data_IF_519411925975
#
_entry.id   IF_519411925975
#
_cell.length_a   1.000
_cell.length_b   1.000
_cell.length_c   1.000
_cell.angle_alpha   90.00
_cell.angle_beta   90.00
_cell.angle_gamma   90.00
#
_symmetry.space_group_name_H-M   'P 1'
#
loop_
_entity.id
_entity.type
_entity.pdbx_description
1 polymer ?
#
# COMPACT_ATOMS: atom_id res chain seq x y z
N UNK A 1 -41.21 66.43 -6.01
CA UNK A 1 -39.56 65.57 -5.32
C UNK A 1 -40.34 64.08 -4.90
N UNK A 2 -41.08 63.58 -4.74
CA UNK A 2 -41.69 62.08 -4.35
C UNK A 2 -41.22 61.04 -5.86
N UNK A 3 -41.87 61.60 -7.01
CA UNK A 3 -41.48 61.13 -8.41
C UNK A 3 -39.88 60.54 -8.11
N UNK A 4 -38.58 61.46 -7.87
CA UNK A 4 -37.22 61.32 -8.44
C UNK A 4 -36.87 60.21 -7.39
N UNK A 5 -37.51 60.02 -6.52
CA UNK A 5 -37.24 59.20 -5.19
C UNK A 5 -37.59 57.56 -5.74
N UNK A 6 -38.89 57.86 -6.35
CA UNK A 6 -39.67 56.50 -6.55
C UNK A 6 -38.99 55.76 -8.02
N UNK A 7 -38.77 56.48 -8.59
CA UNK A 7 -37.83 56.41 -10.28
C UNK A 7 -36.28 55.84 -9.53
N UNK A 8 -35.66 56.53 -8.53
CA UNK A 8 -34.41 56.17 -8.41
C UNK A 8 -33.89 54.49 -7.61
N UNK A 9 -35.25 54.52 -6.29
CA UNK A 9 -35.49 53.17 -5.86
C UNK A 9 -36.31 51.92 -6.72
N UNK A 10 -36.61 52.00 -7.72
CA UNK A 10 -37.04 51.02 -9.03
C UNK A 10 -35.92 51.07 -10.06
N UNK A 11 -35.39 52.07 -10.20
CA UNK A 11 -34.37 51.61 -11.03
C UNK A 11 -32.93 50.41 -10.74
N UNK A 12 -32.75 50.87 -8.71
CA UNK A 12 -32.20 49.73 -8.11
C UNK A 12 -32.48 48.42 -8.27
N UNK A 13 -34.18 48.65 -7.87
CA UNK A 13 -34.71 47.02 -7.87
C UNK A 13 -34.21 46.46 -9.18
N UNK A 14 -34.48 47.05 -10.58
CA UNK A 14 -33.98 46.32 -11.67
C UNK A 14 -33.05 46.13 -11.78
N UNK A 15 -31.62 46.95 -11.49
CA UNK A 15 -30.61 46.33 -11.34
C UNK A 15 -30.25 44.74 -10.29
N UNK A 16 -30.86 45.08 -9.21
CA UNK A 16 -30.90 44.15 -7.96
C UNK A 16 -31.56 42.63 -8.87
N UNK A 17 -32.81 42.81 -9.86
CA UNK A 17 -33.29 41.49 -10.56
C UNK A 17 -32.18 41.21 -11.56
N UNK A 18 -31.37 42.26 -12.21
CA UNK A 18 -30.43 41.83 -13.20
C UNK A 18 -29.25 41.09 -12.87
N UNK A 19 -28.46 41.49 -11.62
CA UNK A 19 -27.58 40.77 -11.13
C UNK A 19 -28.29 39.21 -10.55
N UNK A 20 -29.40 39.35 -9.67
CA UNK A 20 -30.11 38.20 -9.34
C UNK A 20 -30.37 36.68 -10.85
N UNK A 21 -30.19 37.59 -12.01
CA UNK A 21 -30.99 36.61 -13.09
C UNK A 21 -29.39 36.17 -13.65
N UNK A 22 -28.34 37.24 -13.82
CA UNK A 22 -26.80 36.71 -13.93
C UNK A 22 -26.51 36.04 -13.03
N UNK A 23 -26.52 35.80 -11.53
CA UNK A 23 -26.26 34.74 -10.33
C UNK A 23 -26.80 33.48 -10.94
N UNK A 24 -28.16 33.66 -11.54
CA UNK A 24 -28.88 31.96 -11.97
C UNK A 24 -27.94 31.72 -13.22
N UNK A 25 -27.63 32.27 -14.05
CA UNK A 25 -26.43 32.28 -15.55
C UNK A 25 -25.52 31.11 -14.92
N UNK A 26 -24.66 31.72 -13.91
CA UNK A 26 -23.74 31.22 -13.40
C UNK A 26 -23.71 30.11 -13.22
N UNK A 27 -24.85 30.18 -11.99
CA UNK A 27 -25.75 28.59 -11.43
C UNK A 27 -25.56 27.66 -12.73
N UNK A 28 -26.16 27.70 -13.47
CA UNK A 28 -25.81 26.92 -14.32
C UNK A 28 -24.60 26.18 -15.05
N UNK A 29 -23.91 27.55 -15.14
CA UNK A 29 -21.97 26.93 -15.47
C UNK A 29 -21.64 25.69 -14.31
N UNK A 30 -22.27 26.41 -12.91
CA UNK A 30 -21.78 25.02 -11.75
C UNK A 30 -22.52 23.94 -12.01
N UNK A 31 -23.97 24.03 -12.31
CA UNK A 31 -24.52 22.98 -12.58
C UNK A 31 -23.77 21.93 -13.89
N UNK A 32 -23.45 22.87 -14.27
CA UNK A 32 -23.09 21.37 -16.18
C UNK A 32 -21.38 21.00 -15.12
N UNK A 33 -20.50 21.99 -14.58
CA UNK A 33 -19.28 21.38 -13.92
C UNK A 33 -19.27 20.26 -13.04
N UNK A 34 -20.73 20.64 -12.48
CA UNK A 34 -21.28 19.73 -11.10
C UNK A 34 -21.53 18.20 -11.96
N UNK A 35 -21.70 18.22 -12.72
CA UNK A 35 -22.35 16.79 -13.97
C UNK A 35 -20.91 16.45 -14.11
N UNK A 36 -19.57 17.10 -14.87
CA UNK A 36 -18.61 16.98 -15.64
C UNK A 36 -17.74 16.25 -14.47
N UNK A 37 -17.91 16.65 -13.14
CA UNK A 37 -16.73 16.31 -11.84
C UNK A 37 -17.70 15.56 -11.38
N UNK A 38 -17.47 13.79 -11.93
CA UNK A 38 -18.18 13.03 -11.42
C UNK A 38 -17.29 12.03 -10.33
N UNK A 39 -15.95 12.86 -9.74
CA UNK A 39 -14.98 12.45 -9.00
C UNK A 39 -15.11 12.18 -7.54
N UNK A 40 -16.39 12.94 -7.20
CA UNK A 40 -16.90 12.14 -5.49
C UNK A 40 -17.29 13.14 -4.86
N UNK A 41 -17.53 12.90 -3.74
CA UNK A 41 -18.50 14.00 -2.73
C UNK A 41 -17.58 15.15 -2.66
N UNK A 42 -16.06 15.46 -2.29
CA UNK A 42 -15.79 16.31 -2.09
C UNK A 42 -15.92 17.14 -2.93
N UNK A 43 -15.56 16.68 -4.35
CA UNK A 43 -15.70 18.06 -4.92
C UNK A 43 -16.96 18.62 -5.30
N UNK A 44 -17.89 18.21 -5.15
CA UNK A 44 -19.36 18.46 -4.92
C UNK A 44 -19.77 19.78 -3.97
N UNK A 45 -18.46 19.30 -3.12
CA UNK A 45 -19.04 20.23 -1.65
C UNK A 45 -17.83 21.72 -1.78
N UNK A 46 -16.84 21.25 -2.70
CA UNK A 46 -15.91 22.56 -2.73
C UNK A 46 -16.62 23.80 -3.79
N UNK A 47 -17.44 22.32 -4.78
CA UNK A 47 -17.95 23.37 -5.93
C UNK A 47 -19.19 24.18 -5.13
N UNK A 48 -20.22 24.05 -4.13
CA UNK A 48 -20.96 24.43 -3.25
C UNK A 48 -20.27 26.02 -2.70
N UNK A 49 -19.39 25.39 -2.13
CA UNK A 49 -18.90 26.35 -0.87
C UNK A 49 -18.07 27.51 -2.45
N UNK A 50 -17.59 27.07 -3.75
CA UNK A 50 -17.08 28.44 -4.24
C UNK A 50 -18.29 29.16 -4.82
N UNK A 51 -19.44 28.27 -4.96
CA UNK A 51 -20.53 29.12 -5.79
C UNK A 51 -21.57 29.79 -4.61
N UNK A 52 -21.18 29.27 -3.20
CA UNK A 52 -21.73 30.56 -2.31
C UNK A 52 -20.91 31.78 -2.02
N UNK A 53 -20.03 31.29 -2.39
CA UNK A 53 -18.88 32.74 -2.36
C UNK A 53 -18.99 33.76 -3.20
N UNK A 54 -19.08 32.93 -4.19
CA UNK A 54 -19.50 33.90 -5.40
C UNK A 54 -20.84 35.09 -5.93
N UNK A 55 -21.82 34.34 -4.92
CA UNK A 55 -23.45 34.65 -4.40
C UNK A 55 -23.02 35.53 -3.65
N UNK A 56 -22.34 35.32 -2.50
CA UNK A 56 -22.32 36.19 -1.59
C UNK A 56 -21.46 37.28 -1.61
N UNK A 57 -20.09 37.23 -2.66
CA UNK A 57 -19.37 38.10 -3.01
C UNK A 57 -20.10 39.10 -3.84
N UNK A 58 -21.10 38.58 -4.69
CA UNK A 58 -21.77 39.12 -6.36
C UNK A 58 -22.59 40.51 -5.43
N UNK A 59 -23.31 39.14 -4.35
CA UNK A 59 -24.87 40.43 -3.54
C UNK A 59 -24.30 41.74 -2.61
N UNK A 60 -22.83 41.44 -1.60
CA UNK A 60 -22.25 42.07 -1.15
C UNK A 60 -21.56 43.24 -1.79
N UNK A 61 -20.95 42.94 -3.12
CA UNK A 61 -20.43 44.30 -3.71
C UNK A 61 -21.56 45.12 -4.75
N UNK A 62 -22.73 44.03 -4.90
CA UNK A 62 -23.86 45.45 -4.95
C UNK A 62 -24.74 46.19 -3.96
N UNK A 63 -24.79 45.68 -2.81
CA UNK A 63 -24.47 46.36 -1.66
C UNK A 63 -23.86 47.36 -1.47
N UNK A 64 -22.60 47.18 -1.27
CA UNK A 64 -21.38 48.15 -1.45
C UNK A 64 -21.60 49.58 -2.12
N UNK A 65 -21.48 48.90 -3.85
CA UNK A 65 -21.86 50.15 -4.73
C UNK A 65 -22.69 50.92 -4.75
N UNK A 66 -24.36 50.28 -4.53
CA UNK A 66 -25.23 51.34 -4.48
C UNK A 66 -26.23 51.78 -3.08
N UNK A 67 -25.77 51.10 -2.15
CA UNK A 67 -26.78 51.75 -0.61
C UNK A 67 -25.60 51.18 0.23
N UNK A 68 -24.43 52.69 0.06
CA UNK A 68 -23.22 52.51 1.28
C UNK A 68 -22.60 51.21 2.08
N UNK A 69 -23.47 49.95 2.12
CA UNK A 69 -23.47 49.52 2.50
C UNK A 69 -25.09 48.65 3.85
N UNK A 70 -25.71 49.31 3.36
CA UNK A 70 -27.46 48.95 4.14
C UNK A 70 -28.05 48.78 3.20
N UNK A 71 -28.48 47.06 4.56
CA UNK A 71 -29.03 45.87 3.02
C UNK A 71 -30.58 46.30 3.34
N UNK A 72 -31.19 46.80 2.36
CA UNK A 72 -32.37 47.37 1.83
C UNK A 72 -33.08 45.29 0.98
N UNK A 73 -33.91 45.43 1.78
CA UNK A 73 -35.02 44.63 1.49
C UNK A 73 -35.48 44.60 -0.17
N UNK A 74 -36.02 45.25 -0.67
CA UNK A 74 -36.40 45.73 -1.86
C UNK A 74 -35.24 44.74 -2.97
N UNK A 75 -33.69 45.46 -2.52
CA UNK A 75 -32.88 44.74 -3.21
C UNK A 75 -32.26 42.91 -3.34
N UNK A 76 -33.04 42.70 -1.82
CA UNK A 76 -32.60 40.94 -1.38
C UNK A 76 -33.71 40.41 -2.53
N UNK A 77 -35.07 41.23 -2.48
CA UNK A 77 -36.13 40.76 -3.03
C UNK A 77 -35.78 40.69 -4.47
N UNK A 78 -35.38 41.71 -5.41
CA UNK A 78 -34.93 42.13 -6.44
C UNK A 78 -33.98 40.57 -7.07
N UNK A 79 -33.40 40.33 -5.81
CA UNK A 79 -32.03 39.26 -6.50
C UNK A 79 -32.84 38.07 -6.26
N UNK A 80 -33.73 37.95 -5.66
CA UNK A 80 -34.13 36.50 -5.44
C UNK A 80 -35.22 36.58 -6.66
N UNK A 81 -35.81 37.24 -6.97
CA UNK A 81 -37.24 37.51 -8.05
C UNK A 81 -36.25 37.49 -9.66
N UNK A 82 -34.91 37.34 -9.59
CA UNK A 82 -34.39 38.06 -10.90
C UNK A 82 -33.87 36.34 -10.72
N UNK A 83 -33.36 35.59 -10.28
CA UNK A 83 -33.00 34.48 -9.51
C UNK A 83 -33.99 33.40 -10.06
N UNK A 84 -35.22 33.61 -9.60
CA UNK A 84 -36.58 32.71 -10.02
C UNK A 84 -36.69 32.96 -11.48
N UNK A 85 -36.95 34.08 -12.19
CA UNK A 85 -37.03 34.36 -13.72
C UNK A 85 -36.15 33.76 -14.27
N UNK A 86 -34.95 33.44 -14.33
CA UNK A 86 -34.12 32.90 -15.03
C UNK A 86 -34.46 31.16 -14.77
N UNK A 87 -34.61 30.60 -13.64
CA UNK A 87 -34.89 29.29 -13.02
C UNK A 87 -36.34 29.18 -14.03
N UNK A 88 -36.97 29.85 -13.69
CA UNK A 88 -38.40 29.37 -14.59
C UNK A 88 -38.37 29.81 -16.85
N UNK A 89 -37.43 30.77 -17.00
CA UNK A 89 -37.14 30.42 -18.33
C UNK A 89 -36.21 29.58 -18.67
N UNK A 90 -35.56 29.39 -18.34
CA UNK A 90 -34.43 28.37 -18.14
C UNK A 90 -34.82 26.78 -17.86
N UNK A 91 -35.58 26.69 -16.95
CA UNK A 91 -36.47 25.28 -16.20
C UNK A 91 -37.26 24.29 -17.08
N UNK A 92 -37.45 25.08 -18.42
CA UNK A 92 -37.84 24.05 -19.35
C UNK A 92 -36.74 23.85 -20.12
N UNK A 93 -36.05 24.83 -20.46
CA UNK A 93 -34.84 24.52 -21.37
C UNK A 93 -33.83 23.63 -20.70
N UNK A 94 -33.32 23.36 -19.76
CA UNK A 94 -32.47 22.59 -19.09
C UNK A 94 -32.84 21.67 -19.51
N UNK A 95 -34.42 21.12 -19.37
CA UNK A 95 -34.92 19.92 -19.11
C UNK A 95 -34.63 19.06 -20.25
N UNK A 96 -34.81 19.78 -21.69
CA UNK A 96 -35.06 19.22 -22.77
C UNK A 96 -33.48 19.46 -23.94
N UNK A 97 -32.84 20.44 -23.21
CA UNK A 97 -31.46 20.61 -23.69
C UNK A 97 -30.04 19.81 -22.44
N UNK A 98 -30.77 19.23 -21.49
CA UNK A 98 -30.21 18.79 -20.24
C UNK A 98 -28.93 17.71 -20.80
N UNK A 99 -29.95 16.65 -21.80
CA UNK A 99 -29.18 15.56 -21.81
C UNK A 99 -28.37 15.64 -22.96
N UNK A 100 -28.52 16.70 -24.12
CA UNK A 100 -27.30 17.23 -24.97
C UNK A 100 -26.20 17.44 -24.68
N UNK A 101 -26.46 18.72 -23.99
CA UNK A 101 -25.29 19.72 -23.01
C UNK A 101 -24.29 18.45 -21.96
N UNK A 102 -25.07 17.51 -21.51
CA UNK A 102 -24.72 16.77 -20.51
C UNK A 102 -23.82 16.22 -21.40
N UNK A 103 -24.27 14.95 -22.32
CA UNK A 103 -23.66 14.48 -23.40
C UNK A 103 -22.18 15.13 -24.26
N UNK A 104 -22.50 16.52 -24.47
CA UNK A 104 -21.84 17.08 -25.02
C UNK A 104 -20.28 17.43 -24.00
N UNK A 105 -20.40 18.03 -23.33
CA UNK A 105 -19.88 17.98 -22.35
C UNK A 105 -18.75 16.65 -21.41
N UNK A 106 -19.76 15.73 -21.20
CA UNK A 106 -18.99 14.03 -20.85
C UNK A 106 -17.96 14.13 -22.04
N UNK A 107 -18.36 14.50 -23.72
CA UNK A 107 -17.18 14.21 -24.48
C UNK A 107 -15.90 15.08 -24.60
N UNK A 108 -16.67 16.35 -24.04
CA UNK A 108 -15.10 17.81 -23.70
C UNK A 108 -14.30 17.09 -22.88
N UNK A 109 -14.71 16.34 -21.89
CA UNK A 109 -14.07 15.94 -20.43
C UNK A 109 -13.03 14.77 -20.85
N UNK A 110 -13.77 14.09 -21.45
CA UNK A 110 -13.25 12.39 -21.68
C UNK A 110 -11.98 13.24 -22.93
N UNK A 111 -12.10 13.78 -23.52
CA UNK A 111 -11.26 14.61 -24.62
C UNK A 111 -10.00 14.85 -23.73
N UNK A 112 -10.28 16.22 -23.58
CA UNK A 112 -9.55 17.26 -22.17
C UNK A 112 -8.66 16.12 -21.20
N UNK A 113 -9.73 15.30 -20.69
CA UNK A 113 -8.46 14.25 -19.81
C UNK A 113 -7.77 13.02 -20.68
N UNK A 114 -8.09 12.76 -21.99
CA UNK A 114 -7.34 11.88 -23.17
C UNK A 114 -6.18 12.66 -23.59
N UNK A 115 -5.97 13.78 -23.41
CA UNK A 115 -4.86 14.80 -24.01
C UNK A 115 -4.40 14.90 -22.86
N UNK A 116 -4.47 15.40 -21.51
CA UNK A 116 -3.63 15.30 -20.84
C UNK A 116 -3.15 14.42 -20.13
N UNK A 117 -3.43 13.02 -19.94
CA UNK A 117 -3.21 12.01 -19.66
C UNK A 117 -2.12 10.97 -20.63
N UNK A 118 -2.80 11.36 -21.76
CA UNK A 118 -2.01 10.80 -22.82
C UNK A 118 -0.35 10.68 -22.85
N UNK A 119 0.23 12.06 -22.90
CA UNK A 119 2.17 12.19 -22.66
C UNK A 119 2.27 11.32 -21.19
N UNK A 120 1.12 11.01 -19.85
CA UNK A 120 1.29 10.28 -18.56
C UNK A 120 1.31 8.38 -19.28
N UNK A 121 0.47 8.31 -19.87
CA UNK A 121 0.78 7.04 -19.71
C UNK A 121 2.07 6.41 -20.69
N UNK A 122 2.10 7.29 -22.15
CA UNK A 122 3.38 7.27 -22.81
C UNK A 122 5.02 7.33 -22.12
N UNK A 123 4.73 8.46 -21.30
CA UNK A 123 6.12 8.89 -19.88
C UNK A 123 6.15 7.24 -18.96
N UNK A 124 5.20 6.58 -18.55
CA UNK A 124 4.92 5.53 -18.04
C UNK A 124 5.59 4.20 -18.75
N UNK A 125 4.90 4.20 -19.95
CA UNK A 125 5.37 3.24 -20.78
C UNK A 125 7.06 2.82 -21.00
N UNK A 126 7.33 4.53 -21.18
CA UNK A 126 9.16 4.16 -21.15
C UNK A 126 9.49 3.78 -19.58
N UNK A 127 9.19 4.31 -18.72
CA UNK A 127 9.77 3.94 -17.32
C UNK A 127 9.55 2.46 -17.37
N UNK A 128 8.52 2.02 -17.43
CA UNK A 128 8.61 0.39 -17.78
C UNK A 128 9.36 -0.23 -17.76
N UNK A 129 9.56 0.43 -19.53
CA UNK A 129 10.55 -0.79 -20.77
C UNK A 129 12.40 -0.26 -19.79
N UNK A 130 12.32 1.04 -19.08
CA UNK A 130 13.82 1.28 -18.52
C UNK A 130 13.36 0.44 -16.81
N UNK A 131 12.49 0.15 -16.11
CA UNK A 131 12.47 -0.88 -15.27
C UNK A 131 13.06 -2.52 -15.57
N UNK A 132 12.38 -2.78 -16.80
CA UNK A 132 12.10 -3.93 -17.27
C UNK A 132 13.72 -4.81 -17.43
N UNK A 133 14.17 -3.51 -18.43
CA UNK A 133 15.68 -3.54 -18.48
C UNK A 133 16.72 -3.95 -17.13
N UNK A 134 16.16 -2.90 -16.36
CA UNK A 134 16.85 -3.04 -14.91
C UNK A 134 16.99 -4.30 -14.33
N UNK A 135 15.41 -4.42 -14.06
CA UNK A 135 15.20 -5.82 -13.86
C UNK A 135 15.87 -7.14 -14.27
N UNK A 136 15.63 -7.05 -15.56
CA UNK A 136 16.49 -8.20 -16.36
C UNK A 136 17.88 -8.20 -15.74
N UNK A 137 18.50 -7.35 -16.13
CA UNK A 137 20.26 -7.49 -15.57
C UNK A 137 20.55 -7.93 -14.42
N UNK A 138 19.69 -7.29 -13.53
CA UNK A 138 19.62 -7.69 -11.88
C UNK A 138 19.66 -9.06 -11.63
N UNK A 139 18.19 -9.43 -12.47
CA UNK A 139 18.09 -11.22 -12.44
C UNK A 139 19.30 -11.73 -12.92
N UNK A 140 19.90 -11.83 -14.23
CA UNK A 140 21.21 -12.28 -15.04
C UNK A 140 22.02 -12.19 -13.93
N UNK A 141 22.62 -11.28 -13.26
CA UNK A 141 23.63 -10.96 -12.13
C UNK A 141 23.72 -11.59 -10.97
N UNK A 142 21.96 -11.85 -10.21
CA UNK A 142 21.71 -12.70 -9.08
C UNK A 142 21.55 -13.99 -9.56
N UNK A 143 21.41 -14.90 -10.74
CA UNK A 143 21.75 -15.87 -10.79
C UNK A 143 22.91 -16.50 -11.41
N UNK A 144 24.22 -15.51 -11.80
CA UNK A 144 25.23 -15.41 -12.34
C UNK A 144 25.94 -15.88 -10.40
N UNK A 145 25.66 -15.40 -9.56
CA UNK A 145 26.30 -15.02 -8.26
C UNK A 145 25.84 -16.34 -7.21
N UNK A 146 24.20 -16.29 -7.96
CA UNK A 146 23.41 -18.00 -6.82
C UNK A 146 24.83 -18.87 -7.68
N UNK A 147 24.22 -19.15 -8.98
CA UNK A 147 25.04 -21.00 -9.58
C UNK A 147 26.91 -20.47 -9.06
N UNK A 148 27.48 -19.34 -9.21
CA UNK A 148 29.14 -19.32 -8.46
C UNK A 148 29.12 -19.52 -7.09
N UNK A 149 27.93 -19.20 -6.43
CA UNK A 149 28.35 -20.08 -4.55
C UNK A 149 27.50 -21.50 -4.82
N UNK A 150 26.74 -21.69 -5.10
CA UNK A 150 26.30 -23.07 -5.08
C UNK A 150 27.64 -23.91 -5.75
N UNK A 151 28.35 -23.84 -6.48
CA UNK A 151 29.94 -24.06 -7.38
C UNK A 151 30.96 -24.35 -5.83
N UNK A 152 30.86 -23.04 -5.59
CA UNK A 152 32.10 -22.82 -4.14
C UNK A 152 31.41 -23.52 -2.73
N UNK A 153 30.48 -23.53 -2.73
CA UNK A 153 29.79 -24.49 -1.54
C UNK A 153 30.17 -26.28 -1.67
N UNK A 154 29.42 -26.56 -3.14
CA UNK A 154 30.01 -27.64 -2.91
C UNK A 154 31.34 -28.56 -3.13
N UNK A 155 32.11 -27.85 -3.59
CA UNK A 155 33.96 -27.66 -3.49
C UNK A 155 34.29 -27.60 -2.10
N UNK A 156 33.77 -26.61 -1.38
CA UNK A 156 34.22 -26.40 -0.02
C UNK A 156 33.46 -28.07 0.75
N UNK A 157 32.12 -28.71 0.81
CA UNK A 157 31.89 -29.72 1.05
C UNK A 157 32.79 -30.82 0.28
N UNK A 158 33.42 -30.90 -0.58
CA UNK A 158 34.41 -32.22 -0.66
C UNK A 158 35.61 -32.28 -0.21
N UNK A 159 36.47 -31.10 0.00
CA UNK A 159 37.40 -30.39 0.51
C UNK A 159 37.32 -30.81 2.37
N UNK A 160 36.38 -30.48 2.56
CA UNK A 160 35.76 -31.25 4.29
C UNK A 160 35.26 -32.00 4.62
N UNK A 161 35.20 -33.16 3.49
CA UNK A 161 35.05 -34.80 3.43
C UNK A 161 36.37 -35.04 3.73
N UNK A 162 37.15 -34.48 3.09
CA UNK A 162 38.89 -35.26 2.72
C UNK A 162 39.51 -34.90 4.23
N UNK A 163 39.47 -33.74 4.78
CA UNK A 163 39.95 -33.37 5.95
C UNK A 163 39.22 -34.30 7.15
N UNK A 164 37.86 -34.53 7.05
CA UNK A 164 36.88 -35.23 8.19
C UNK A 164 37.55 -36.57 7.77
N UNK A 165 37.78 -37.36 6.77
CA UNK A 165 37.92 -38.67 6.48
C UNK A 165 39.41 -38.69 6.70
N UNK A 166 40.57 -37.73 6.92
CA UNK A 166 41.93 -37.68 7.03
C UNK A 166 42.24 -37.78 8.76
N UNK A 167 41.63 -37.05 9.48
CA UNK A 167 41.27 -36.91 10.63
C UNK A 167 40.83 -38.21 11.62
N UNK A 168 39.26 -38.61 10.92
CA UNK A 168 39.41 -40.06 11.50
C UNK A 168 40.11 -41.19 11.05
N UNK A 169 41.14 -41.37 9.75
CA UNK A 169 41.43 -42.49 10.13
C UNK A 169 42.75 -42.12 10.70
N UNK A 170 43.79 -41.25 11.24
CA UNK A 170 44.47 -40.83 11.58
C UNK A 170 43.69 -41.29 13.67
N UNK A 171 42.65 -41.12 13.49
CA UNK A 171 42.31 -40.53 15.10
C UNK A 171 41.73 -42.58 15.63
N UNK A 172 41.53 -43.26 14.32
CA UNK A 172 41.40 -44.68 14.56
C UNK A 172 42.70 -45.42 14.21
N UNK A 173 43.42 -44.53 14.18
CA UNK A 173 45.02 -45.61 13.66
C UNK A 173 45.74 -45.40 15.62
N UNK A 174 45.39 -44.18 15.68
CA UNK A 174 45.90 -43.54 17.28
C UNK A 174 45.09 -44.11 18.23
N UNK A 175 43.72 -44.56 18.20
CA UNK A 175 42.94 -45.59 19.11
C UNK A 175 43.03 -46.91 18.75
N UNK A 176 43.76 -47.76 17.57
CA UNK A 176 44.17 -49.01 17.43
C UNK A 176 45.66 -49.06 18.06
N UNK A 177 46.32 -48.26 18.49
CA UNK A 177 47.92 -48.34 19.17
C UNK A 177 47.02 -48.25 20.56
N UNK A 178 46.73 -47.42 20.83
CA UNK A 178 46.37 -47.40 22.71
C UNK A 178 45.35 -48.48 23.15
N UNK A 179 45.14 -49.06 22.15
CA UNK A 179 43.98 -50.26 22.50
C UNK A 179 43.10 -50.09 23.06
N UNK A 180 42.22 -51.21 23.39
CA UNK A 180 40.24 -50.60 24.03
C UNK A 180 41.35 -50.02 25.80
N UNK A 181 40.54 -48.94 26.22
CA UNK A 181 40.36 -48.47 27.79
C UNK A 181 40.89 -49.75 28.21
N UNK A 182 41.70 -49.82 29.07
CA UNK A 182 41.23 -50.90 30.79
C UNK A 182 40.50 -50.46 31.02
N UNK A 183 39.43 -51.65 31.63
CA UNK A 183 37.81 -51.52 31.69
C UNK A 183 38.27 -50.98 33.50
N UNK A 184 37.98 -49.84 33.96
CA UNK A 184 38.13 -49.07 35.66
C UNK A 184 37.58 -50.41 36.24
N UNK A 185 39.10 -50.86 37.05
CA UNK A 185 38.16 -51.51 38.56
C UNK A 185 37.55 -51.09 39.42
N UNK A 186 36.69 -52.05 39.90
CA UNK A 186 35.23 -51.58 40.82
C UNK A 186 35.66 -50.82 42.12
N UNK A 187 36.81 -51.07 42.44
CA UNK A 187 37.71 -49.88 43.79
C UNK A 187 38.10 -48.44 42.83
N UNK A 188 38.92 -48.69 41.67
CA UNK A 188 38.91 -47.46 41.04
C UNK A 188 37.57 -46.57 41.11
N UNK A 189 36.73 -47.18 40.29
CA UNK A 189 35.28 -46.84 40.29
C UNK A 189 34.80 -45.80 41.01
N UNK A 190 35.19 -46.81 42.70
CA UNK A 190 34.62 -46.00 43.88
C UNK A 190 35.49 -44.71 44.58
N UNK A 191 36.81 -45.34 44.39
CA UNK A 191 37.60 -43.92 44.43
C UNK A 191 37.04 -43.09 43.71
N UNK A 192 36.81 -42.95 41.92
CA UNK A 192 36.76 -41.80 41.44
C UNK A 192 35.22 -41.25 41.64
N UNK A 193 34.11 -41.87 42.03
CA UNK A 193 32.97 -41.49 42.20
C UNK A 193 32.90 -40.82 43.48
N UNK A 194 34.11 -41.09 44.98
CA UNK A 194 34.31 -40.69 46.36
C UNK A 194 34.88 -39.05 45.54
N UNK A 195 35.94 -39.16 45.37
CA UNK A 195 36.61 -38.08 44.38
C UNK A 195 35.71 -36.96 43.99
N UNK A 196 34.90 -37.37 42.87
CA UNK A 196 33.66 -36.33 42.26
C UNK A 196 32.64 -36.02 43.04
N UNK A 197 32.07 -36.80 44.83
CA UNK A 197 31.50 -36.20 45.51
C UNK A 197 32.36 -35.29 46.28
N UNK A 198 33.48 -35.60 46.85
CA UNK A 198 34.29 -34.58 47.53
C UNK A 198 34.26 -33.14 47.01
N UNK A 199 34.96 -33.45 45.40
CA UNK A 199 34.90 -32.01 44.69
C UNK A 199 33.38 -30.90 44.29
N UNK A 200 32.31 -31.70 44.30
CA UNK A 200 31.01 -31.85 44.38
C UNK A 200 30.36 -31.16 45.91
N UNK A 201 31.11 -31.66 46.49
CA UNK A 201 30.94 -30.85 48.48
C UNK A 201 31.62 -29.50 48.48
N UNK A 202 32.47 -29.59 47.93
CA UNK A 202 33.52 -28.14 47.63
C UNK A 202 33.29 -27.05 46.86
N UNK A 203 32.62 -27.49 45.85
CA UNK A 203 31.51 -26.39 45.23
C UNK A 203 32.33 -25.97 43.66
N UNK A 204 33.13 -27.16 43.80
CA UNK A 204 33.97 -26.69 42.35
C UNK A 204 33.59 -27.79 41.24
N UNK A 205 32.62 -27.59 40.95
CA UNK A 205 32.11 -28.54 39.55
C UNK A 205 32.79 -29.05 38.86
N UNK A 206 33.35 -29.99 38.12
CA UNK A 206 34.54 -30.48 37.18
C UNK A 206 33.98 -29.89 36.01
N UNK A 207 34.33 -29.54 34.71
CA UNK A 207 34.27 -29.65 33.62
C UNK A 207 34.25 -30.59 33.27
N UNK A 208 33.16 -30.87 33.27
CA UNK A 208 32.82 -32.15 32.13
C UNK A 208 33.37 -32.80 31.25
N UNK A 209 34.38 -33.35 31.10
CA UNK A 209 35.16 -34.09 30.01
C UNK A 209 34.27 -35.44 29.78
N UNK A 210 34.02 -34.64 28.36
CA UNK A 210 32.75 -36.08 27.84
C UNK A 210 33.16 -37.62 28.39
N UNK A 211 32.03 -38.34 28.78
CA UNK A 211 32.38 -40.07 29.05
C UNK A 211 33.24 -39.92 27.78
N UNK A 212 34.26 -41.18 27.98
CA UNK A 212 34.79 -42.34 27.70
C UNK A 212 33.84 -43.06 26.87
N UNK A 213 34.10 -42.96 25.66
CA UNK A 213 32.69 -44.31 25.10
C UNK A 213 33.08 -45.74 25.33
N UNK A 214 32.14 -46.03 26.80
CA UNK A 214 31.32 -46.82 27.10
C UNK A 214 31.02 -47.40 25.84
N UNK A 215 31.60 -48.81 25.05
CA UNK A 215 31.20 -49.87 23.43
C UNK A 215 29.70 -49.84 24.01
N UNK A 216 28.83 -48.95 23.70
CA UNK A 216 28.01 -49.69 22.98
C UNK A 216 27.75 -50.24 21.67
N UNK A 217 27.74 -51.46 21.78
CA UNK A 217 28.18 -52.75 20.34
C UNK A 217 27.50 -52.17 19.07
N UNK A 218 27.43 -53.13 17.80
CA UNK A 218 26.60 -52.59 16.72
C UNK A 218 25.04 -52.32 16.75
N UNK A 219 24.86 -51.21 17.13
CA UNK A 219 23.55 -51.02 16.57
C UNK A 219 22.95 -51.48 15.18
N UNK A 220 22.39 -52.85 14.94
CA UNK A 220 21.86 -53.17 13.43
C UNK A 220 21.06 -52.05 12.86
N UNK A 221 21.41 -51.81 11.35
CA UNK A 221 20.78 -50.67 10.86
C UNK A 221 19.36 -51.39 10.14
N UNK A 222 18.11 -51.36 11.07
CA UNK A 222 16.95 -51.74 11.01
C UNK A 222 16.58 -51.11 9.13
N UNK A 223 16.24 -51.83 8.54
CA UNK A 223 15.75 -51.03 7.24
C UNK A 223 14.28 -50.42 6.96
N UNK A 224 14.49 -49.06 6.99
CA UNK A 224 13.74 -47.65 6.98
C UNK A 224 12.91 -48.85 5.41
N UNK A 225 12.09 -49.62 5.04
CA UNK A 225 11.40 -49.89 3.77
C UNK A 225 9.86 -50.01 4.15
N UNK A 226 9.13 -49.69 5.82
CA UNK A 226 8.16 -50.02 6.42
C UNK A 226 7.08 -48.81 6.05
N UNK A 227 7.76 -47.46 6.01
CA UNK A 227 6.83 -45.98 5.77
C UNK A 227 5.90 -45.96 4.60
N UNK A 228 6.22 -46.73 3.77
CA UNK A 228 5.37 -46.43 2.15
C UNK A 228 4.38 -47.43 2.37
N UNK A 229 3.54 -48.28 3.04
CA UNK A 229 2.70 -48.93 3.54
C UNK A 229 1.36 -48.57 3.99
N UNK A 230 1.71 -47.69 5.10
CA UNK A 230 0.40 -47.25 5.71
C UNK A 230 -0.34 -45.73 5.54
N UNK A 231 0.60 -45.49 4.24
CA UNK A 231 -0.35 -43.93 3.61
C UNK A 231 -1.35 -44.90 2.20
N UNK A 232 -0.97 -46.08 2.25
CA UNK A 232 -1.90 -46.53 0.98
C UNK A 232 -2.90 -47.30 1.32
N UNK A 233 -3.42 -47.84 2.73
CA UNK A 233 -4.35 -48.17 3.36
C UNK A 233 -5.60 -47.41 3.79
N UNK A 234 -5.17 -45.61 3.85
CA UNK A 234 -6.01 -44.74 4.40
C UNK A 234 -7.11 -44.75 3.48
N UNK A 235 -6.73 -44.65 1.83
CA UNK A 235 -7.63 -44.39 0.74
C UNK A 235 -8.51 -45.53 -0.18
N UNK A 236 -8.37 -46.46 0.51
CA UNK A 236 -9.56 -47.66 0.11
C UNK A 236 -11.05 -48.34 1.42
N UNK A 237 -10.74 -47.00 1.97
CA UNK A 237 -12.28 -46.99 3.07
C UNK A 237 -12.32 -45.54 3.63
N UNK A 238 -12.86 -44.81 2.52
CA UNK A 238 -13.57 -43.69 2.51
C UNK A 238 -14.52 -43.46 1.11
#
# INVERSE_FOLDING_TARGET
MYGIELAHQTRLFFMAVGIGFFAGAVFDIFRILRLAVNFGKIAVAIQDVIYLLFVFALSFAFLLSKNMGEIRMFAVLGELLGFIIYYLTFGSFVYSIGDRIIEFLRRLFIKVFRIISYPFIKLFGLIRKLCEKIGAALRKTAIKTKNKLILRLQRIKALLYNVFGFYFSRRKAAAAAEGPPKPLSLEERRARIAQEMEMFMRGELPQMSPPAKQNSGPRKKGSKKGSKDYEKKRHKKA
#
